data_IF_937859953005
#
_entry.id   IF_937859953005
#
_cell.length_a   1.000
_cell.length_b   1.000
_cell.length_c   1.000
_cell.angle_alpha   90.00
_cell.angle_beta   90.00
_cell.angle_gamma   90.00
#
_symmetry.space_group_name_H-M   'P 1'
#
loop_
_entity.id
_entity.type
_entity.pdbx_description
1 polymer ?
#
# COMPACT_ATOMS: atom_id res chain seq x y z
N UNK A 1 -9.07 -5.13 -17.92
CA UNK A 1 -8.14 -4.80 -17.80
C UNK A 1 -7.39 -3.92 -16.43
N UNK A 2 -8.02 -2.50 -17.15
CA UNK A 2 -7.38 -1.59 -16.07
C UNK A 2 -8.23 -1.77 -14.66
N UNK A 3 -9.09 -2.26 -14.25
CA UNK A 3 -10.18 -2.79 -13.54
C UNK A 3 -9.56 -3.47 -12.67
N UNK A 4 -9.10 -4.55 -12.99
CA UNK A 4 -8.14 -5.65 -12.55
C UNK A 4 -7.15 -4.89 -12.37
N UNK A 5 -6.53 -3.91 -12.50
CA UNK A 5 -4.95 -3.34 -12.52
C UNK A 5 -5.30 -3.02 -10.89
N UNK A 6 -6.30 -1.51 -10.94
CA UNK A 6 -7.30 -1.50 -9.70
C UNK A 6 -6.99 -1.97 -8.43
N UNK A 7 -7.92 -3.00 -8.89
CA UNK A 7 -7.87 -3.95 -7.94
C UNK A 7 -7.03 -4.91 -6.89
N UNK A 8 -5.65 -5.25 -7.83
CA UNK A 8 -4.36 -5.36 -7.45
C UNK A 8 -3.90 -4.98 -7.09
N UNK A 9 -3.41 -3.28 -6.80
CA UNK A 9 -3.13 -2.24 -6.21
C UNK A 9 -3.37 -1.88 -5.29
N UNK A 10 -5.53 -1.85 -4.94
CA UNK A 10 -6.05 -1.75 -3.47
C UNK A 10 -5.49 -3.36 -2.40
N UNK A 11 -5.14 -4.19 -3.29
CA UNK A 11 -5.09 -5.72 -2.19
C UNK A 11 -3.38 -5.10 -2.11
N UNK A 12 -2.45 -4.87 -3.00
CA UNK A 12 -0.88 -4.76 -2.58
C UNK A 12 -0.87 -3.71 -1.46
N UNK A 13 -1.62 -2.24 -1.85
CA UNK A 13 -0.94 -1.17 -0.87
C UNK A 13 -2.37 -1.79 0.68
N UNK A 14 -3.10 -2.01 0.74
CA UNK A 14 -3.85 -3.00 1.29
C UNK A 14 -2.81 -3.61 2.69
N UNK A 15 -2.23 -4.90 1.82
CA UNK A 15 -1.02 -5.54 2.66
C UNK A 15 -0.03 -4.81 3.14
N UNK A 16 0.16 -3.86 2.83
CA UNK A 16 1.21 -2.88 2.88
C UNK A 16 0.97 -2.15 4.24
N UNK A 17 0.03 -1.17 4.77
CA UNK A 17 -0.73 -0.89 5.42
C UNK A 17 -0.84 -1.65 6.87
N UNK A 18 -1.08 -2.89 6.45
CA UNK A 18 -1.53 -3.70 7.65
C UNK A 18 -0.25 -4.36 8.24
N UNK A 19 1.07 -4.38 7.35
CA UNK A 19 2.61 -4.36 7.68
C UNK A 19 2.68 -3.19 8.80
N UNK A 20 2.63 -2.21 8.04
CA UNK A 20 2.57 -0.83 9.15
C UNK A 20 2.12 -0.88 10.70
N UNK A 21 0.21 -1.04 10.49
CA UNK A 21 -0.18 -1.78 11.74
C UNK A 21 0.61 -2.83 12.77
N UNK A 22 0.91 -3.59 12.28
CA UNK A 22 1.37 -4.95 13.28
C UNK A 22 2.98 -4.31 12.90
N UNK A 23 4.11 -3.50 12.94
CA UNK A 23 5.16 -2.60 12.82
C UNK A 23 6.07 -3.68 12.62
N UNK A 24 7.84 -3.48 12.93
CA UNK A 24 8.61 -4.46 11.93
C UNK A 24 8.75 -5.67 12.70
N UNK A 25 9.11 -6.30 11.56
CA UNK A 25 9.49 -7.77 12.02
C UNK A 25 10.75 -7.46 11.69
N UNK A 26 11.55 -8.33 11.77
CA UNK A 26 13.18 -8.70 11.93
C UNK A 26 13.30 -8.25 10.24
N UNK A 27 12.58 -9.10 9.17
CA UNK A 27 12.63 -8.52 7.57
C UNK A 27 12.26 -7.43 7.40
N UNK A 28 11.11 -7.03 8.32
CA UNK A 28 10.56 -5.98 7.53
C UNK A 28 11.14 -4.36 8.29
N UNK A 29 11.80 -4.67 9.19
CA UNK A 29 13.15 -3.59 9.60
C UNK A 29 13.06 -2.18 9.00
N UNK A 30 13.90 -2.86 8.13
CA UNK A 30 14.67 -1.88 6.81
C UNK A 30 13.51 -0.67 6.03
N UNK A 31 12.08 -1.51 6.39
CA UNK A 31 11.36 -0.47 6.11
C UNK A 31 10.73 0.66 6.96
N UNK A 32 11.02 0.70 8.10
CA UNK A 32 11.22 1.60 9.09
C UNK A 32 12.21 2.06 10.04
N UNK A 33 13.49 2.24 9.17
CA UNK A 33 14.79 2.70 9.65
C UNK A 33 14.42 4.20 9.72
N UNK A 34 13.24 5.14 8.84
CA UNK A 34 13.39 6.84 8.89
C UNK A 34 11.89 6.97 9.90
N UNK A 35 11.47 5.58 10.63
CA UNK A 35 10.03 5.80 11.01
C UNK A 35 8.88 5.02 10.55
N UNK A 36 7.95 5.02 10.87
CA UNK A 36 6.61 4.88 9.97
C UNK A 36 5.89 5.78 9.31
N UNK A 37 6.76 6.88 9.00
CA UNK A 37 6.02 7.81 7.90
C UNK A 37 6.55 7.23 6.39
N UNK A 38 7.58 6.83 6.26
CA UNK A 38 8.24 6.45 4.82
C UNK A 38 7.14 5.04 4.53
N UNK A 39 7.10 3.99 5.34
CA UNK A 39 6.28 2.80 4.53
C UNK A 39 4.60 3.32 4.81
N UNK A 40 4.10 4.41 5.29
CA UNK A 40 2.74 4.94 5.13
C UNK A 40 2.85 5.63 3.99
N UNK A 41 3.99 6.35 3.62
CA UNK A 41 3.42 7.26 2.46
C UNK A 41 3.57 6.38 1.23
N UNK A 42 3.94 5.19 1.02
CA UNK A 42 4.10 3.86 0.16
C UNK A 42 3.07 3.39 -0.07
N UNK A 43 2.81 3.29 1.03
CA UNK A 43 0.81 2.60 1.14
C UNK A 43 0.11 3.49 0.23
N UNK A 44 0.44 4.54 1.11
CA UNK A 44 -0.67 5.97 0.40
C UNK A 44 -0.46 5.49 -1.00
N UNK A 45 0.53 5.98 -1.65
CA UNK A 45 0.89 6.18 -3.25
C UNK A 45 0.43 5.27 -3.65
N UNK A 46 0.53 3.34 -3.50
CA UNK A 46 -0.11 2.57 -4.31
C UNK A 46 -1.47 2.16 -4.04
N UNK A 47 -2.24 2.94 -2.83
CA UNK A 47 -3.92 2.87 -2.64
C UNK A 47 -4.84 3.61 -3.59
N UNK A 48 -3.73 4.92 -3.34
CA UNK A 48 -4.51 5.95 -4.59
C UNK A 48 -4.83 5.64 -5.68
N UNK A 49 -3.75 5.81 -6.07
CA UNK A 49 -3.72 5.15 -7.83
C UNK A 49 -4.53 3.60 -7.80
N UNK A 50 -4.30 3.17 -7.12
CA UNK A 50 -5.53 1.93 -7.28
C UNK A 50 -7.09 2.14 -7.23
N UNK A 51 -6.98 3.04 -6.02
CA UNK A 51 -8.41 3.45 -5.95
C UNK A 51 -8.92 4.18 -6.86
N UNK A 52 -8.23 5.46 -7.32
CA UNK A 52 -8.35 6.35 -8.70
C UNK A 52 -9.11 5.34 -9.83
N UNK A 53 -7.98 4.22 -10.28
CA UNK A 53 -8.30 3.40 -11.24
C UNK A 53 -9.37 2.41 -11.14
N UNK A 54 -10.07 2.00 -10.30
CA UNK A 54 -11.05 1.08 -9.80
C UNK A 54 -12.14 1.97 -10.26
N UNK A 55 -12.31 3.49 -9.28
CA UNK A 55 -13.56 4.28 -9.39
C UNK A 55 -13.58 4.72 -10.91
N UNK A 56 -12.42 5.28 -11.60
CA UNK A 56 -12.83 5.51 -12.84
C UNK A 56 -13.42 4.94 -13.90
N UNK A 57 -13.35 3.40 -13.28
CA UNK A 57 -13.75 2.32 -14.74
C UNK A 57 -14.75 1.35 -13.90
N UNK A 58 -15.56 2.15 -12.75
CA UNK A 58 -17.07 1.67 -12.54
C UNK A 58 -18.37 2.17 -13.43
#
# INVERSE_FOLDING_TARGET
MKKILGIILIIIGFCLVVVIKIGPSRETSWLFKYGELAPMLAGAAILIPGWILYNKNR
#
